data_IF_525879945273
#
_entry.id   IF_525879945273
#
_cell.length_a   1.000
_cell.length_b   1.000
_cell.length_c   1.000
_cell.angle_alpha   90.00
_cell.angle_beta   90.00
_cell.angle_gamma   90.00
#
_symmetry.space_group_name_H-M   'P 1'
#
loop_
_entity.id
_entity.type
_entity.pdbx_description
1 polymer ?
#
# COMPACT_ATOMS: atom_id res chain seq x y z
N UNK A 1 65.28 55.44 15.02
CA UNK A 1 64.11 56.42 15.35
C UNK A 1 63.49 56.83 13.88
N UNK A 2 62.45 56.39 13.17
CA UNK A 2 61.72 57.23 12.13
C UNK A 2 60.85 56.32 11.95
N UNK A 3 59.42 57.40 11.83
CA UNK A 3 58.09 57.43 12.84
C UNK A 3 56.81 55.90 11.30
N UNK A 4 56.74 55.18 12.48
CA UNK A 4 54.90 54.62 12.22
C UNK A 4 54.16 55.37 11.73
N UNK A 5 52.86 55.84 10.40
CA UNK A 5 52.52 56.34 10.86
C UNK A 5 51.19 55.37 9.16
N UNK A 6 50.15 55.43 9.85
CA UNK A 6 48.90 55.68 9.62
C UNK A 6 48.42 55.06 8.01
N UNK A 7 47.75 54.15 7.84
CA UNK A 7 47.03 53.10 7.14
C UNK A 7 45.84 53.38 7.66
N UNK A 8 45.02 54.11 6.59
CA UNK A 8 43.30 54.29 6.99
C UNK A 8 42.52 55.00 6.21
N UNK A 9 41.40 55.05 5.49
CA UNK A 9 40.29 55.68 5.69
C UNK A 9 40.25 56.49 3.77
N UNK A 10 39.11 55.95 3.03
CA UNK A 10 37.55 55.78 3.39
C UNK A 10 36.73 55.84 1.76
N UNK A 11 36.42 54.66 1.44
CA UNK A 11 35.44 55.31 0.03
C UNK A 11 34.32 54.55 0.76
N UNK A 12 33.44 55.57 1.07
CA UNK A 12 32.16 55.24 1.50
C UNK A 12 30.95 54.30 0.46
N UNK A 13 31.53 54.17 -1.21
CA UNK A 13 30.86 53.27 -1.54
C UNK A 13 31.29 51.83 -2.02
N UNK A 14 32.47 51.89 -1.17
CA UNK A 14 33.39 50.29 -1.29
C UNK A 14 32.69 49.57 0.14
N UNK A 15 32.40 49.98 1.27
CA UNK A 15 31.56 49.40 2.54
C UNK A 15 30.15 49.00 2.24
N UNK A 16 29.83 49.52 1.52
CA UNK A 16 28.29 49.16 0.69
C UNK A 16 28.17 47.92 -0.13
N UNK A 17 29.21 48.63 -0.95
CA UNK A 17 29.07 47.04 -2.11
C UNK A 17 29.98 45.69 -1.31
N UNK A 18 30.57 46.02 -0.05
CA UNK A 18 30.71 44.83 0.67
C UNK A 18 29.73 43.90 1.61
N UNK A 19 28.82 45.44 2.19
CA UNK A 19 27.98 44.58 2.81
C UNK A 19 26.84 44.13 1.88
N UNK A 20 26.67 44.64 0.74
CA UNK A 20 25.82 43.94 0.06
C UNK A 20 25.78 42.60 -0.69
N UNK A 21 27.28 42.30 -0.98
CA UNK A 21 27.41 40.61 -1.28
C UNK A 21 27.76 40.19 0.10
N UNK A 22 27.87 40.33 1.46
CA UNK A 22 27.94 39.90 2.54
C UNK A 22 26.57 39.39 2.69
N UNK A 23 25.98 40.16 2.41
CA UNK A 23 24.02 39.77 2.82
C UNK A 23 23.64 38.45 1.78
N UNK A 24 24.46 39.00 0.48
CA UNK A 24 24.24 38.03 -1.07
C UNK A 24 24.58 36.98 0.00
N UNK A 25 25.55 36.52 0.06
CA UNK A 25 26.19 35.46 0.68
C UNK A 25 25.70 34.59 1.67
N UNK A 26 25.23 35.25 2.79
CA UNK A 26 24.49 34.74 3.74
C UNK A 26 23.24 34.63 3.35
N UNK A 27 22.35 35.08 2.75
CA UNK A 27 20.97 34.66 2.39
C UNK A 27 21.11 33.18 1.40
N UNK A 28 22.38 33.02 0.19
CA UNK A 28 22.45 32.21 -0.18
C UNK A 28 23.00 30.78 0.48
N UNK A 29 24.08 30.75 1.53
CA UNK A 29 24.39 30.26 2.56
C UNK A 29 23.01 29.39 3.34
N UNK A 30 21.97 30.24 3.55
CA UNK A 30 21.44 29.95 4.11
C UNK A 30 20.06 29.17 3.46
N UNK A 31 19.94 29.51 2.24
CA UNK A 31 18.86 29.22 1.37
C UNK A 31 19.18 27.87 0.92
N UNK A 32 20.63 27.46 1.08
CA UNK A 32 21.30 26.13 0.58
C UNK A 32 21.44 25.27 2.10
N UNK A 33 21.28 25.95 2.73
CA UNK A 33 21.51 24.68 3.79
C UNK A 33 19.60 24.89 4.14
N UNK A 34 18.80 25.76 4.08
CA UNK A 34 17.17 24.99 4.14
C UNK A 34 17.18 24.01 2.90
N UNK A 35 17.22 24.13 2.01
CA UNK A 35 16.90 23.31 1.26
C UNK A 35 17.77 21.38 1.39
N UNK A 36 18.93 21.94 1.26
CA UNK A 36 19.34 20.50 2.29
C UNK A 36 19.17 19.61 3.30
N UNK A 37 17.89 20.28 3.58
CA UNK A 37 17.51 19.38 5.06
C UNK A 37 15.77 19.35 4.77
N UNK A 38 15.60 20.74 4.11
CA UNK A 38 14.19 20.50 3.92
C UNK A 38 13.33 19.81 2.63
N UNK A 39 14.38 19.39 1.93
CA UNK A 39 13.70 18.54 0.86
C UNK A 39 13.70 16.59 1.35
N UNK A 40 14.39 16.60 1.98
CA UNK A 40 14.41 15.17 2.58
C UNK A 40 13.54 15.00 3.18
N UNK A 41 12.65 15.75 4.36
CA UNK A 41 12.24 15.88 5.51
C UNK A 41 9.99 15.68 4.49
N UNK A 42 10.44 16.68 3.72
CA UNK A 42 9.27 16.54 2.68
C UNK A 42 9.04 15.56 1.79
N UNK A 43 10.23 14.57 1.41
CA UNK A 43 10.00 13.81 0.53
C UNK A 43 9.88 12.34 1.46
N UNK A 44 10.73 12.33 2.80
CA UNK A 44 9.81 11.26 3.86
C UNK A 44 8.32 11.35 4.38
N UNK A 45 8.37 12.89 3.81
CA UNK A 45 6.44 13.01 4.62
C UNK A 45 5.54 12.32 3.34
N UNK A 46 5.91 12.55 2.05
CA UNK A 46 5.35 12.12 1.17
C UNK A 46 5.40 10.43 0.72
N UNK A 47 6.44 9.97 0.71
CA UNK A 47 6.38 8.48 0.69
C UNK A 47 5.73 7.61 1.87
N UNK A 48 5.60 8.25 2.92
CA UNK A 48 4.67 7.68 4.13
C UNK A 48 3.31 7.96 3.85
N UNK A 49 2.75 8.76 3.26
CA UNK A 49 1.45 9.10 2.93
C UNK A 49 1.14 8.23 1.76
N UNK A 50 1.74 7.85 0.90
CA UNK A 50 1.55 7.36 -0.17
C UNK A 50 1.49 5.64 0.32
N UNK A 51 2.02 5.43 1.13
CA UNK A 51 2.09 3.79 1.88
C UNK A 51 0.92 3.89 2.53
N UNK A 52 0.73 4.76 3.45
CA UNK A 52 -0.74 4.60 4.00
C UNK A 52 -1.96 4.62 3.09
N UNK A 53 -1.85 5.59 2.20
CA UNK A 53 -2.96 5.76 1.83
C UNK A 53 -3.47 4.59 0.35
N UNK A 54 -2.46 3.46 -0.12
CA UNK A 54 -2.52 2.38 -0.50
C UNK A 54 -2.74 1.33 0.51
N UNK A 55 -2.29 1.06 1.63
CA UNK A 55 -2.65 0.47 3.20
C UNK A 55 -4.26 0.68 2.69
N UNK A 56 -4.64 2.05 3.39
CA UNK A 56 -6.13 1.85 3.64
C UNK A 56 -7.25 1.84 2.53
N UNK A 57 -6.59 2.15 0.69
CA UNK A 57 -7.19 1.98 -0.14
C UNK A 57 -7.60 0.32 0.20
N UNK A 58 -7.08 -0.66 0.37
CA UNK A 58 -6.68 -1.88 0.16
C UNK A 58 -7.84 -2.71 1.24
N UNK A 59 -7.73 -1.83 2.43
CA UNK A 59 -8.56 -1.93 3.95
C UNK A 59 -9.87 -1.65 3.45
N UNK A 60 -10.15 -0.60 2.82
CA UNK A 60 -11.80 0.13 2.20
C UNK A 60 -12.57 -0.89 1.58
N UNK A 61 -11.46 -1.59 0.58
CA UNK A 61 -11.77 -2.83 -0.69
C UNK A 61 -12.36 -3.98 0.29
N UNK A 62 -11.33 -4.63 1.35
CA UNK A 62 -11.58 -5.84 2.14
C UNK A 62 -12.77 -5.34 2.91
N UNK A 63 -13.07 -4.13 3.59
CA UNK A 63 -14.21 -4.05 4.38
C UNK A 63 -15.51 -3.77 3.35
N UNK A 64 -15.46 -3.41 2.47
CA UNK A 64 -16.29 -3.05 1.13
C UNK A 64 -16.84 -4.86 0.40
N UNK A 65 -15.67 -5.68 0.35
CA UNK A 65 -16.09 -6.85 0.04
C UNK A 65 -16.92 -8.02 1.39
N UNK A 66 -16.23 -7.29 2.29
CA UNK A 66 -16.53 -8.20 3.43
C UNK A 66 -17.91 -7.90 4.04
N UNK A 67 -18.43 -6.91 3.79
CA UNK A 67 -19.93 -6.26 3.60
C UNK A 67 -20.72 -6.83 2.48
N UNK A 68 -20.02 -6.66 1.60
CA UNK A 68 -21.45 -7.30 0.60
C UNK A 68 -21.36 -8.62 0.94
N UNK A 69 -20.00 -9.61 1.15
CA UNK A 69 -19.95 -11.15 1.70
C UNK A 69 -21.45 -11.30 2.68
N UNK A 70 -21.21 -10.39 3.60
CA UNK A 70 -22.06 -10.83 4.79
C UNK A 70 -23.42 -10.24 4.92
N UNK A 71 -23.57 -9.23 4.11
CA UNK A 71 -24.84 -8.60 3.88
C UNK A 71 -25.54 -8.96 2.50
N UNK A 72 -24.76 -9.04 2.09
CA UNK A 72 -25.29 -9.12 0.14
C UNK A 72 -25.44 -7.89 -0.47
N UNK A 73 -25.74 -8.02 -1.44
CA UNK A 73 -26.06 -7.09 -2.77
C UNK A 73 -25.13 -6.31 -3.58
N UNK A 74 -25.07 -5.17 -2.57
CA UNK A 74 -24.05 -3.88 -3.80
C UNK A 74 -23.30 -2.92 -3.21
N UNK A 75 -21.84 -2.79 -3.11
CA UNK A 75 -21.65 -1.83 -2.56
C UNK A 75 -20.35 -1.16 -3.87
N UNK A 76 -20.35 0.16 -3.81
CA UNK A 76 -18.90 0.96 -4.78
C UNK A 76 -18.15 1.59 -3.46
N UNK A 77 -16.86 1.61 -3.77
CA UNK A 77 -15.63 1.94 -3.41
C UNK A 77 -14.73 2.75 -4.64
N UNK A 78 -15.14 4.31 -4.20
CA UNK A 78 -14.01 4.85 -5.18
C UNK A 78 -12.34 5.59 -4.03
N UNK A 79 -11.52 5.01 -4.92
CA UNK A 79 -10.45 5.17 -4.67
C UNK A 79 -9.31 6.29 -5.68
N UNK A 80 -8.32 6.60 -4.96
CA UNK A 80 -7.58 7.16 -5.88
C UNK A 80 -6.22 6.37 -5.72
N UNK A 81 -5.47 6.06 -7.22
CA UNK A 81 -4.92 4.68 -7.09
C UNK A 81 -3.91 5.71 -7.55
N UNK A 82 -2.38 5.21 -6.36
CA UNK A 82 -1.02 6.18 -7.20
C UNK A 82 0.00 4.60 -8.06
N UNK A 83 -0.78 3.73 -8.43
CA UNK A 83 -0.31 2.77 -8.51
C UNK A 83 -1.15 1.74 -9.49
N UNK A 84 -0.65 0.67 -9.73
CA UNK A 84 -1.56 -0.70 -10.62
C UNK A 84 -1.89 -1.26 -9.46
N UNK A 85 -3.36 -1.57 -10.00
CA UNK A 85 -4.19 -2.42 -9.70
C UNK A 85 -4.85 -3.70 -10.44
N UNK A 86 -4.73 -4.94 -9.90
CA UNK A 86 -5.26 -5.81 -10.97
C UNK A 86 -5.99 -7.18 -10.36
N UNK A 87 -7.33 -7.39 -10.41
CA UNK A 87 -8.03 -8.74 -10.23
C UNK A 87 -7.65 -10.11 -10.56
N UNK A 88 -7.23 -10.83 -9.89
CA UNK A 88 -6.51 -12.02 -10.40
C UNK A 88 -7.46 -13.21 -9.94
N UNK A 89 -8.37 -13.35 -10.48
CA UNK A 89 -9.06 -14.55 -10.61
C UNK A 89 -8.50 -15.96 -10.30
N UNK A 90 -7.28 -16.14 -10.90
CA UNK A 90 -6.40 -17.10 -10.53
C UNK A 90 -6.07 -17.43 -9.27
N UNK A 91 -5.47 -16.48 -8.61
CA UNK A 91 -4.61 -15.98 -7.82
C UNK A 91 -5.68 -16.14 -6.41
N UNK A 92 -7.25 -15.63 -6.65
CA UNK A 92 -8.10 -15.22 -5.88
C UNK A 92 -7.80 -13.61 -5.19
N UNK A 93 -7.34 -12.95 -5.45
CA UNK A 93 -6.24 -11.87 -5.27
C UNK A 93 -6.62 -10.94 -5.51
N UNK A 94 -6.56 -9.21 -4.91
CA UNK A 94 -6.95 -7.96 -5.28
C UNK A 94 -5.58 -7.32 -5.29
N UNK A 95 -4.36 -7.37 -6.04
CA UNK A 95 -3.18 -7.12 -6.17
C UNK A 95 -2.98 -5.48 -6.12
N UNK A 96 -2.08 -4.60 -5.71
CA UNK A 96 -1.93 -3.38 -5.71
C UNK A 96 -0.62 -3.22 -5.54
N UNK A 97 0.13 -2.83 -6.72
CA UNK A 97 1.68 -2.08 -6.54
C UNK A 97 1.69 -0.76 -6.84
N UNK A 98 2.70 -0.12 -5.93
CA UNK A 98 2.96 1.31 -5.62
C UNK A 98 4.55 1.42 -5.81
N UNK A 99 5.36 2.48 -6.13
CA UNK A 99 6.40 3.05 -6.58
C UNK A 99 6.76 3.46 -5.37
N UNK A 100 7.54 3.41 -4.42
CA UNK A 100 8.08 4.51 -3.07
C UNK A 100 9.46 4.81 -3.09
N UNK A 101 9.84 5.55 -2.39
CA UNK A 101 11.17 5.89 -1.92
C UNK A 101 11.73 5.18 -0.61
N UNK A 102 10.87 4.91 0.19
CA UNK A 102 10.90 3.65 1.22
C UNK A 102 9.97 2.33 0.90
N UNK A 103 10.74 1.60 2.22
CA UNK A 103 10.07 -0.06 1.55
C UNK A 103 8.77 0.27 2.55
N UNK A 104 8.05 0.72 3.81
CA UNK A 104 7.53 0.39 4.58
C UNK A 104 6.66 -0.82 5.08
N UNK A 105 7.24 -1.84 4.38
CA UNK A 105 7.18 -3.21 4.73
C UNK A 105 8.13 -4.10 4.60
N UNK A 106 8.40 -5.32 5.29
CA UNK A 106 9.52 -6.16 4.90
C UNK A 106 9.85 -6.34 3.32
N UNK A 107 10.97 -7.03 3.07
CA UNK A 107 11.63 -7.07 2.00
C UNK A 107 11.70 -8.82 1.39
N UNK A 108 11.94 -9.44 1.87
CA UNK A 108 12.46 -10.97 2.20
C UNK A 108 10.95 -11.18 2.14
N UNK A 109 10.02 -11.37 2.76
CA UNK A 109 8.53 -11.79 2.87
C UNK A 109 7.18 -11.23 3.34
N UNK A 110 6.44 -11.90 2.63
CA UNK A 110 5.14 -11.33 2.77
C UNK A 110 4.60 -11.15 4.21
N UNK A 111 4.20 -10.04 4.48
CA UNK A 111 3.93 -9.56 5.90
C UNK A 111 2.16 -9.29 6.40
N UNK A 112 1.64 -10.21 6.85
CA UNK A 112 0.14 -10.11 7.07
C UNK A 112 -0.12 -8.65 7.58
N UNK A 113 -1.14 -7.71 7.13
CA UNK A 113 -1.30 -6.51 7.97
C UNK A 113 -2.97 -6.36 8.62
N UNK A 114 -3.50 -7.85 8.25
CA UNK A 114 -4.77 -7.41 9.02
C UNK A 114 -5.48 -8.60 9.88
N UNK A 115 -4.45 -9.22 9.75
CA UNK A 115 -4.42 -10.82 10.94
C UNK A 115 -3.03 -10.71 11.53
N UNK A 116 -2.52 -12.16 11.89
CA UNK A 116 -1.13 -12.21 12.24
C UNK A 116 -0.53 -13.20 12.09
N UNK A 117 -1.37 -14.21 11.26
CA UNK A 117 -0.84 -15.28 10.24
C UNK A 117 -1.14 -15.43 8.81
N UNK A 118 0.09 -15.89 8.12
CA UNK A 118 -0.11 -16.20 6.53
C UNK A 118 -0.85 -17.43 6.23
N UNK A 119 -1.57 -17.96 7.25
CA UNK A 119 -1.86 -19.77 6.47
C UNK A 119 -3.04 -19.52 5.16
N UNK A 120 -2.79 -21.03 4.44
CA UNK A 120 -3.16 -20.72 3.03
C UNK A 120 -3.18 -20.19 2.12
N UNK A 121 -2.28 -19.12 2.44
CA UNK A 121 -1.23 -18.37 1.19
C UNK A 121 -0.91 -18.78 0.34
N UNK A 122 -0.68 -18.82 -0.94
CA UNK A 122 0.15 -19.61 -1.85
C UNK A 122 1.24 -18.43 -1.82
N UNK A 123 3.02 -18.91 -2.15
CA UNK A 123 3.76 -18.37 -1.74
C UNK A 123 4.56 -17.70 -0.16
N UNK A 124 3.96 -17.90 0.63
CA UNK A 124 4.25 -17.79 2.10
C UNK A 124 4.83 -18.47 3.23
N UNK A 125 5.27 -18.92 3.74
CA UNK A 125 5.76 -20.35 5.03
C UNK A 125 4.79 -21.06 5.38
N UNK A 126 3.51 -20.47 5.26
CA UNK A 126 2.61 -20.88 5.90
C UNK A 126 1.36 -21.50 5.23
N UNK A 127 1.97 -21.15 3.86
CA UNK A 127 1.07 -22.01 2.86
C UNK A 127 0.00 -23.52 2.87
N UNK A 128 0.44 -24.07 3.75
CA UNK A 128 -0.12 -25.39 3.84
C UNK A 128 -0.85 -25.40 5.31
N UNK A 129 -0.81 -24.56 6.18
CA UNK A 129 -1.57 -24.22 7.27
C UNK A 129 -3.07 -23.76 7.27
N UNK A 130 -3.62 -24.35 7.74
CA UNK A 130 -5.33 -24.55 7.74
C UNK A 130 -5.75 -23.09 8.25
N UNK A 131 -5.97 -22.08 7.65
CA UNK A 131 -6.83 -21.29 8.49
C UNK A 131 -8.17 -21.33 9.15
N UNK A 132 -8.58 -21.42 10.33
CA UNK A 132 -9.55 -21.90 11.33
C UNK A 132 -10.96 -20.13 11.44
N UNK A 133 -12.06 -21.08 11.24
CA UNK A 133 -13.05 -20.34 11.16
C UNK A 133 -13.46 -19.60 12.25
N UNK A 134 -14.01 -17.87 12.66
CA UNK A 134 -13.73 -16.99 13.72
C UNK A 134 -12.50 -17.10 14.74
N UNK A 135 -11.37 -17.73 14.12
CA UNK A 135 -10.14 -17.00 14.52
C UNK A 135 -9.13 -16.48 13.46
N UNK A 136 -9.01 -17.27 12.55
CA UNK A 136 -8.45 -16.17 11.27
C UNK A 136 -9.54 -15.40 10.44
N UNK A 137 -8.82 -14.58 9.35
CA UNK A 137 -9.71 -13.69 8.59
C UNK A 137 -9.86 -14.26 7.12
N UNK A 138 -10.64 -14.56 6.43
CA UNK A 138 -11.37 -15.40 5.25
C UNK A 138 -10.69 -14.58 3.86
N UNK A 139 -10.80 -12.98 4.34
CA UNK A 139 -9.44 -11.81 3.23
C UNK A 139 -8.22 -11.69 3.86
N UNK A 140 -7.35 -11.87 3.47
CA UNK A 140 -6.14 -11.43 4.40
C UNK A 140 -5.15 -10.65 3.43
N UNK A 141 -5.04 -9.24 3.83
CA UNK A 141 -4.35 -8.35 3.13
C UNK A 141 -2.59 -8.75 3.92
N UNK A 142 -1.88 -8.61 2.65
CA UNK A 142 -0.43 -8.96 2.73
C UNK A 142 0.25 -8.29 1.93
N UNK A 143 1.30 -7.71 2.40
CA UNK A 143 2.37 -6.48 1.76
C UNK A 143 3.80 -7.06 1.65
N UNK A 144 4.38 -6.96 0.54
CA UNK A 144 6.07 -6.79 0.39
C UNK A 144 6.50 -5.63 -0.53
N UNK A 145 7.54 -5.62 0.20
CA UNK A 145 8.51 -4.36 -1.06
C UNK A 145 9.67 -5.47 -1.17
N UNK A 146 10.02 -4.67 -2.49
CA UNK A 146 10.83 -5.33 -3.98
C UNK A 146 11.91 -4.11 -3.85
N UNK A 147 13.27 -4.36 -4.02
CA UNK A 147 13.88 -2.85 -4.75
C UNK A 147 14.09 -2.72 -5.82
N UNK A 148 13.96 -1.79 -6.16
CA UNK A 148 14.05 -1.14 -7.16
C UNK A 148 15.33 0.11 -7.51
N UNK A 149 16.12 0.60 -8.67
CA UNK A 149 16.87 1.05 -8.75
C UNK A 149 16.79 2.60 -8.00
N UNK A 150 15.99 3.24 -7.96
CA UNK A 150 15.39 4.34 -7.53
C UNK A 150 14.31 4.28 -5.78
N UNK A 151 14.66 3.25 -5.75
CA UNK A 151 13.37 3.09 -4.57
C UNK A 151 12.73 1.87 -4.00
N UNK A 152 11.54 1.43 -3.89
CA UNK A 152 11.04 0.14 -3.88
C UNK A 152 9.96 0.20 -4.63
N UNK A 153 9.68 -1.09 -5.20
CA UNK A 153 8.21 -1.71 -5.52
C UNK A 153 7.20 -2.26 -4.37
N UNK A 154 6.54 -1.72 -3.87
CA UNK A 154 5.58 -2.30 -2.99
C UNK A 154 4.39 -2.62 -3.08
N UNK A 155 4.27 -4.22 -2.96
CA UNK A 155 3.11 -5.23 -3.58
C UNK A 155 2.52 -5.36 -2.61
N UNK A 156 1.06 -4.80 -2.74
CA UNK A 156 0.04 -5.48 -1.62
C UNK A 156 -0.74 -6.43 -2.72
N UNK A 157 -1.16 -7.36 -1.56
CA UNK A 157 -2.48 -8.68 -1.80
C UNK A 157 -3.31 -9.05 -1.29
N UNK A 158 -4.57 -8.40 -1.26
CA UNK A 158 -5.98 -9.16 -0.65
C UNK A 158 -5.98 -10.71 -1.19
N UNK A 159 -5.61 -11.39 -0.81
CA UNK A 159 -6.22 -12.70 -0.53
C UNK A 159 -7.08 -13.19 -0.27
N UNK A 160 -8.06 -14.27 -0.59
CA UNK A 160 -9.26 -14.93 -0.17
C UNK A 160 -8.79 -16.05 0.22
N UNK A 161 -9.15 -16.93 1.07
CA UNK A 161 -8.55 -18.22 1.72
C UNK A 161 -9.70 -18.95 2.05
N UNK A 162 -9.78 -20.16 2.37
CA UNK A 162 -10.54 -21.43 2.75
C UNK A 162 -10.20 -21.19 4.45
N UNK A 163 -11.41 -21.11 4.81
CA UNK A 163 -11.30 -20.67 6.60
C UNK A 163 -12.33 -22.15 6.71
N UNK A 164 -12.12 -23.15 7.45
CA UNK A 164 -12.81 -24.14 8.35
C UNK A 164 -12.81 -24.19 9.51
N UNK A 165 -14.03 -25.03 9.54
CA UNK A 165 -14.62 -24.74 11.22
C UNK A 165 -14.22 -26.43 11.77
N UNK A 166 -13.48 -26.27 12.95
CA UNK A 166 -13.24 -27.49 13.30
C UNK A 166 -14.07 -27.97 14.07
N UNK A 167 -15.05 -27.76 14.50
CA UNK A 167 -16.22 -28.28 14.89
C UNK A 167 -17.30 -28.99 13.74
N UNK A 168 -17.93 -28.48 13.12
CA UNK A 168 -18.55 -28.80 12.13
C UNK A 168 -17.97 -29.54 10.80
N UNK A 169 -16.62 -29.27 10.60
CA UNK A 169 -15.86 -29.87 9.79
C UNK A 169 -16.23 -28.92 8.11
N UNK A 170 -17.05 -28.26 8.38
CA UNK A 170 -17.61 -27.29 6.96
C UNK A 170 -16.58 -26.53 6.52
N UNK A 171 -16.41 -26.02 5.69
CA UNK A 171 -15.58 -24.50 5.22
C UNK A 171 -16.02 -23.85 4.02
N UNK A 172 -15.52 -22.33 4.29
CA UNK A 172 -16.26 -21.21 3.38
C UNK A 172 -14.91 -20.68 2.32
N UNK A 173 -15.20 -20.17 1.52
CA UNK A 173 -14.58 -19.33 0.66
C UNK A 173 -15.08 -18.43 -0.17
N UNK A 174 -14.90 -17.18 0.01
CA UNK A 174 -14.94 -16.10 -0.94
C UNK A 174 -14.15 -16.42 -2.61
N UNK A 175 -14.49 -16.06 -3.89
CA UNK A 175 -13.92 -16.29 -4.88
C UNK A 175 -14.61 -14.90 -5.43
N UNK A 176 -13.27 -14.12 -6.08
CA UNK A 176 -13.49 -12.90 -6.71
C UNK A 176 -13.65 -13.05 -8.22
N UNK A 177 -13.96 -12.24 -8.89
CA UNK A 177 -13.99 -12.06 -10.60
C UNK A 177 -14.42 -10.68 -10.71
N UNK A 178 -13.68 -10.76 -12.02
CA UNK A 178 -13.55 -10.05 -12.80
C UNK A 178 -14.83 -9.24 -13.70
N UNK A 179 -15.76 -8.15 -13.78
CA UNK A 179 -15.89 -8.00 -14.53
C UNK A 179 -15.72 -6.96 -15.41
N UNK A 180 -15.50 -7.47 -16.73
CA UNK A 180 -14.94 -6.31 -17.61
C UNK A 180 -13.18 -6.79 -17.82
N UNK A 181 -12.78 -4.85 -17.40
CA UNK A 181 -11.09 -5.13 -17.02
C UNK A 181 -11.19 -5.27 -15.95
N UNK A 182 -10.18 -6.51 -16.07
CA UNK A 182 -9.61 -6.48 -14.53
C UNK A 182 -8.08 -5.77 -14.19
N UNK A 183 -7.88 -4.53 -14.65
CA UNK A 183 -6.54 -3.92 -14.35
C UNK A 183 -7.23 -2.19 -14.15
N UNK A 184 -6.35 -1.88 -13.24
CA UNK A 184 -6.65 -0.16 -13.16
C UNK A 184 -4.88 0.57 -13.20
N UNK A 185 -4.99 1.54 -13.78
CA UNK A 185 -3.96 2.15 -13.67
C UNK A 185 -3.85 3.53 -12.83
N UNK A 186 -3.05 4.30 -12.51
CA UNK A 186 -2.81 5.49 -11.03
C UNK A 186 -4.34 6.52 -11.93
N UNK A 187 -4.81 6.78 -10.80
CA UNK A 187 -5.98 7.59 -10.90
C UNK A 187 -7.32 7.76 -9.88
N UNK A 188 -8.06 8.22 -10.46
CA UNK A 188 -9.36 8.12 -9.73
C UNK A 188 -10.05 6.84 -10.13
N UNK A 189 -10.37 5.72 -9.80
CA UNK A 189 -11.12 4.31 -9.99
C UNK A 189 -11.89 3.89 -8.69
N UNK A 190 -13.36 3.56 -9.35
CA UNK A 190 -14.80 3.39 -8.84
C UNK A 190 -14.63 1.69 -8.97
N UNK A 191 -14.58 1.37 -8.03
CA UNK A 191 -15.32 -0.33 -7.94
C UNK A 191 -16.45 -0.65 -7.80
N UNK A 192 -16.91 -1.52 -8.34
CA UNK A 192 -18.58 -1.79 -7.99
C UNK A 192 -18.39 -3.56 -7.72
N UNK A 193 -18.75 -3.86 -6.57
CA UNK A 193 -18.64 -4.90 -6.04
C UNK A 193 -19.89 -5.65 -6.05
N UNK A 194 -20.46 -6.74 -6.07
CA UNK A 194 -21.55 -7.49 -5.47
C UNK A 194 -21.70 -9.07 -5.53
N UNK A 195 -22.50 -9.38 -4.83
CA UNK A 195 -22.22 -10.60 -4.57
C UNK A 195 -23.05 -11.54 -5.22
N UNK A 196 -22.60 -12.52 -5.73
CA UNK A 196 -23.68 -13.69 -6.49
C UNK A 196 -23.84 -14.63 -5.03
N UNK A 197 -25.12 -15.46 -5.75
CA UNK A 197 -25.86 -16.48 -5.14
C UNK A 197 -24.41 -16.93 -4.48
N UNK A 198 -24.52 -18.25 -3.59
CA UNK A 198 -24.14 -18.65 -2.60
C UNK A 198 -24.31 -19.88 -3.02
N UNK A 199 -23.26 -20.87 -3.52
CA UNK A 199 -22.68 -21.99 -3.75
C UNK A 199 -22.55 -23.07 -2.99
N UNK A 200 -22.92 -24.59 -2.72
CA UNK A 200 -21.91 -25.57 -1.92
C UNK A 200 -21.45 -25.74 -3.19
N UNK A 201 -20.09 -26.36 -2.85
CA UNK A 201 -19.00 -26.39 -3.67
C UNK A 201 -19.08 -28.37 -3.58
N UNK A 202 -18.75 -28.90 -4.69
CA UNK A 202 -18.67 -30.48 -4.74
C UNK A 202 -17.72 -30.95 -4.10
N UNK A 203 -16.49 -29.84 -4.28
CA UNK A 203 -15.15 -30.63 -3.73
C UNK A 203 -15.25 -30.06 -2.26
N UNK A 204 -15.19 -31.01 -1.18
CA UNK A 204 -15.33 -30.98 -0.16
C UNK A 204 -13.96 -30.20 0.26
N UNK A 205 -14.47 -28.73 2.19
CA UNK A 205 -13.60 -28.17 2.46
C UNK A 205 -12.00 -29.31 2.67
N UNK A 206 -11.27 -28.95 3.58
CA UNK A 206 -10.02 -29.31 3.77
C UNK A 206 -10.11 -29.87 4.58
N UNK A 207 -11.13 -30.16 5.85
CA UNK A 207 -11.69 -30.71 6.80
C UNK A 207 -12.23 -32.25 6.18
N UNK A 208 -12.66 -32.09 5.01
CA UNK A 208 -13.74 -33.05 4.32
C UNK A 208 -15.36 -32.75 4.65
N UNK A 209 -15.66 -31.43 5.14
CA UNK A 209 -17.42 -31.46 5.36
C UNK A 209 -17.25 -30.30 4.40
N UNK A 210 -18.46 -29.67 3.91
CA UNK A 210 -18.96 -28.43 2.86
C UNK A 210 -18.14 -27.70 2.85
N UNK A 211 -18.16 -27.39 1.82
CA UNK A 211 -17.50 -25.99 1.19
C UNK A 211 -18.71 -24.86 0.69
N UNK A 212 -19.09 -24.04 1.45
CA UNK A 212 -19.24 -23.09 1.26
C UNK A 212 -18.51 -21.82 0.12
N UNK A 213 -19.15 -21.60 -1.00
CA UNK A 213 -18.57 -20.61 -2.06
C UNK A 213 -19.51 -19.28 -2.01
N UNK A 214 -19.02 -18.38 -1.49
CA UNK A 214 -19.35 -17.43 -1.98
C UNK A 214 -18.38 -16.58 -3.02
N UNK A 215 -19.18 -16.26 -4.13
CA UNK A 215 -18.27 -15.53 -5.17
C UNK A 215 -18.80 -14.00 -5.56
N UNK A 216 -18.09 -13.23 -6.00
CA UNK A 216 -17.99 -11.95 -5.58
C UNK A 216 -17.52 -11.31 -6.75
N UNK A 217 -18.05 -10.59 -7.59
CA UNK A 217 -17.79 -10.17 -8.89
C UNK A 217 -17.92 -8.63 -8.31
N UNK A 218 -16.74 -8.10 -9.12
CA UNK A 218 -16.12 -7.25 -9.04
C UNK A 218 -16.08 -6.36 -10.88
N UNK A 219 -16.30 -5.44 -10.74
CA UNK A 219 -16.48 -4.28 -11.63
C UNK A 219 -15.63 -2.70 -11.90
N UNK A 220 -14.92 -2.71 -12.79
CA UNK A 220 -13.52 -1.40 -12.63
C UNK A 220 -14.38 -1.04 -13.72
N UNK A 221 -14.55 0.78 -12.96
CA UNK A 221 -15.20 1.94 -13.79
C UNK A 221 -14.05 3.03 -13.67
#
# INVERSE_FOLDING_TARGET
MSNLKRFFFKGKGQAEIISALLIVGITVAAVSVAYMWGVPIIQKGQSTSQIQEAESAMNDIEKAISDVEQNGGKKSVSLNLDGSMEISEDDNAIKYSIASKKAGVARTEWVPLNDDETFGVAGTPQNQSIPIYGTDKEGLLIAKASALDSGYLIDYRLVYREVDDLETKEGRITTISAVGNNKASAGNVKLLISREPQVISSVPSKLGGKLTLTKISIAIS
#
